data_IF_097749839440
#
_entry.id   IF_097749839440
#
_cell.length_a   1.000
_cell.length_b   1.000
_cell.length_c   1.000
_cell.angle_alpha   90.00
_cell.angle_beta   90.00
_cell.angle_gamma   90.00
#
_symmetry.space_group_name_H-M   'P 1'
#
loop_
_entity.id
_entity.type
_entity.pdbx_description
1 polymer ?
#
# COMPACT_ATOMS: atom_id res chain seq x y z
N UNK A 1 19.69 0.54 -12.48
CA UNK A 1 19.32 1.03 -13.46
C UNK A 1 17.74 0.63 -13.54
N UNK A 2 17.00 1.38 -12.57
CA UNK A 2 15.29 1.17 -12.17
C UNK A 2 14.32 1.57 -13.20
N UNK A 3 13.65 1.55 -13.97
CA UNK A 3 12.29 2.17 -14.22
C UNK A 3 10.76 1.95 -13.64
N UNK A 4 10.57 3.24 -13.04
CA UNK A 4 9.46 2.97 -12.46
C UNK A 4 7.98 3.52 -13.76
N UNK A 5 6.97 3.08 -13.49
CA UNK A 5 6.45 3.34 -14.98
C UNK A 5 4.74 3.58 -14.41
N UNK A 6 4.45 4.90 -14.28
CA UNK A 6 3.40 5.79 -14.34
C UNK A 6 2.06 5.58 -15.00
N UNK A 7 1.06 5.12 -15.40
CA UNK A 7 -0.07 5.33 -16.39
C UNK A 7 -1.26 5.81 -15.63
N UNK A 8 -1.46 6.81 -16.04
CA UNK A 8 -2.81 8.26 -15.34
C UNK A 8 -3.95 7.56 -16.42
N UNK A 9 -5.02 8.00 -16.16
CA UNK A 9 -6.12 8.12 -17.17
C UNK A 9 -5.81 8.96 -18.14
N UNK A 10 -5.65 8.78 -19.18
CA UNK A 10 -5.30 9.56 -20.70
C UNK A 10 -4.24 8.85 -21.20
N UNK A 11 -3.64 7.73 -20.58
CA UNK A 11 -2.12 7.07 -21.48
C UNK A 11 -1.28 8.09 -21.87
N UNK A 12 -1.02 8.65 -20.44
CA UNK A 12 0.73 9.06 -20.45
C UNK A 12 1.22 8.03 -19.82
N UNK A 13 2.59 8.08 -20.30
CA UNK A 13 3.69 6.99 -19.46
C UNK A 13 4.43 8.40 -19.22
N UNK A 14 4.89 8.11 -17.56
CA UNK A 14 5.65 8.74 -17.29
C UNK A 14 7.29 7.99 -16.90
N UNK A 15 7.44 7.90 -17.76
CA UNK A 15 9.16 6.96 -17.46
C UNK A 15 10.12 7.48 -16.29
N UNK A 16 9.84 7.02 -15.32
CA UNK A 16 10.78 7.56 -14.41
C UNK A 16 12.16 7.08 -13.97
N UNK A 17 13.10 7.15 -14.65
CA UNK A 17 14.46 6.39 -15.18
C UNK A 17 15.72 6.04 -13.42
N UNK A 18 15.10 6.88 -12.55
CA UNK A 18 15.60 6.98 -11.33
C UNK A 18 14.78 6.85 -10.02
N UNK A 19 13.95 5.68 -9.45
CA UNK A 19 13.13 6.28 -8.84
C UNK A 19 13.63 5.86 -7.05
N UNK A 20 13.47 7.08 -6.31
CA UNK A 20 13.75 7.12 -4.98
C UNK A 20 12.32 7.66 -4.64
N UNK A 21 11.36 8.08 -5.91
CA UNK A 21 10.16 8.79 -5.57
C UNK A 21 9.34 8.68 -6.86
N UNK A 22 8.14 7.95 -6.33
CA UNK A 22 7.26 8.05 -8.14
C UNK A 22 5.88 8.80 -7.54
N UNK A 23 5.26 9.51 -8.14
CA UNK A 23 4.13 10.09 -7.30
C UNK A 23 3.05 10.28 -8.75
N UNK A 24 1.58 9.86 -9.00
CA UNK A 24 0.86 10.18 -9.82
C UNK A 24 0.24 11.05 -10.03
N UNK A 25 -0.84 11.28 -10.23
CA UNK A 25 -1.81 12.30 -10.46
C UNK A 25 -3.42 12.02 -9.61
N UNK A 26 -3.88 13.20 -10.05
CA UNK A 26 -5.21 13.57 -9.22
C UNK A 26 -6.06 12.84 -9.69
N UNK A 27 -6.14 11.62 -10.34
CA UNK A 27 -6.66 10.19 -10.83
C UNK A 27 -6.81 9.39 -10.92
N UNK A 28 -7.45 8.31 -11.12
CA UNK A 28 -6.84 6.76 -11.22
C UNK A 28 -5.73 6.34 -11.96
N UNK A 29 -5.10 6.44 -11.07
CA UNK A 29 -3.69 5.64 -11.94
C UNK A 29 -3.34 4.66 -11.08
N UNK A 30 -2.26 3.55 -12.24
CA UNK A 30 -1.36 2.38 -12.01
C UNK A 30 -0.13 2.93 -12.15
N UNK A 31 0.76 2.44 -10.55
CA UNK A 31 1.92 2.82 -10.59
C UNK A 31 2.43 1.78 -10.12
N UNK A 32 3.84 1.55 -10.39
CA UNK A 32 4.92 0.54 -10.33
C UNK A 32 5.99 0.85 -10.04
N UNK A 33 6.55 0.35 -8.75
CA UNK A 33 7.87 0.83 -7.76
C UNK A 33 8.97 -0.48 -8.97
N UNK A 34 10.25 -0.32 -8.07
CA UNK A 34 11.26 -0.75 -8.73
C UNK A 34 11.98 -1.79 -8.19
N UNK A 35 13.14 -2.43 -7.59
CA UNK A 35 13.22 -3.38 -6.91
C UNK A 35 14.15 -3.04 -5.77
N UNK A 36 14.64 -1.79 -5.66
CA UNK A 36 15.13 -0.42 -4.62
C UNK A 36 14.17 -0.02 -3.67
N UNK A 37 14.43 0.55 -2.61
CA UNK A 37 13.28 0.69 -2.03
C UNK A 37 12.87 2.42 -2.51
N UNK A 38 11.46 2.58 -2.76
CA UNK A 38 10.95 3.74 -2.92
C UNK A 38 9.74 4.36 -2.59
N UNK A 39 9.78 5.55 -2.60
CA UNK A 39 8.59 6.27 -1.72
C UNK A 39 7.82 6.24 -3.08
N UNK A 40 5.80 5.58 -3.20
CA UNK A 40 5.12 5.93 -3.60
C UNK A 40 3.88 6.34 -3.15
N UNK A 41 3.20 7.57 -4.45
CA UNK A 41 2.21 8.23 -3.66
C UNK A 41 0.67 8.71 -5.03
N UNK A 42 0.33 7.76 -4.59
CA UNK A 42 -1.01 7.97 -5.60
C UNK A 42 -1.68 9.33 -5.57
N UNK A 43 -1.95 9.69 -4.59
CA UNK A 43 -2.63 11.14 -4.70
C UNK A 43 -3.74 11.35 -4.73
N UNK A 44 -5.03 11.89 -5.27
CA UNK A 44 -6.36 11.72 -5.24
C UNK A 44 -6.60 10.49 -6.61
N UNK A 45 -7.90 9.96 -6.51
CA UNK A 45 -8.34 9.09 -7.52
C UNK A 45 -8.45 7.06 -6.62
N UNK A 46 -8.58 6.29 -7.43
CA UNK A 46 -8.70 5.39 -7.36
C UNK A 46 -7.58 4.38 -7.82
N UNK A 47 -6.29 4.47 -7.01
CA UNK A 47 -4.83 4.21 -7.68
C UNK A 47 -4.69 2.51 -7.19
N UNK A 48 -4.19 1.86 -8.36
CA UNK A 48 -3.42 1.01 -8.09
C UNK A 48 -1.94 0.75 -8.21
N UNK A 49 -1.08 0.23 -7.07
CA UNK A 49 0.03 0.64 -6.79
C UNK A 49 0.27 -0.83 -6.20
N UNK A 50 1.50 -1.17 -7.09
CA UNK A 50 2.48 -2.49 -7.11
C UNK A 50 4.34 -1.84 -6.87
N UNK A 51 4.43 -1.64 -5.66
CA UNK A 51 6.03 -1.50 -4.90
C UNK A 51 7.03 -2.63 -5.43
N UNK A 52 6.73 -3.77 -5.70
CA UNK A 52 7.68 -4.74 -6.08
C UNK A 52 8.56 -5.28 -4.79
N UNK A 53 9.96 -4.90 -5.22
CA UNK A 53 10.81 -5.14 -4.11
C UNK A 53 11.63 -4.06 -3.87
N UNK A 54 11.68 -4.38 -1.91
CA UNK A 54 12.04 -2.63 -1.36
C UNK A 54 11.90 -2.73 -0.58
N UNK A 55 12.35 -1.63 0.65
CA UNK A 55 11.63 -1.32 1.68
C UNK A 55 10.84 -0.16 1.15
N UNK A 56 9.86 0.03 1.09
CA UNK A 56 8.60 0.56 0.30
C UNK A 56 8.28 1.56 1.32
N UNK A 57 7.69 3.19 0.66
CA UNK A 57 6.83 3.73 1.73
C UNK A 57 5.77 4.23 0.66
N UNK A 58 4.61 3.13 0.79
CA UNK A 58 3.56 3.57 -0.08
C UNK A 58 2.06 4.24 0.25
N UNK A 59 1.64 5.29 -0.03
CA UNK A 59 0.90 5.70 0.09
C UNK A 59 -0.39 6.07 -1.00
N UNK A 60 -1.72 5.70 -0.61
CA UNK A 60 -2.90 5.77 -2.05
C UNK A 60 -3.24 7.37 -1.40
N UNK A 61 -3.37 7.51 -0.26
CA UNK A 61 -4.20 9.23 -0.42
C UNK A 61 -5.21 9.09 -0.45
N UNK A 62 -6.13 9.85 -1.43
CA UNK A 62 -7.20 9.90 -1.16
C UNK A 62 -8.44 9.08 -2.54
N UNK A 63 -8.90 8.41 -1.94
CA UNK A 63 -9.70 7.38 -2.98
C UNK A 63 -9.58 5.95 -2.38
N UNK A 64 -10.40 4.56 -3.16
CA UNK A 64 -10.50 3.47 -2.88
C UNK A 64 -9.06 2.66 -3.55
N UNK A 65 -8.44 2.86 -2.72
CA UNK A 65 -6.60 2.41 -3.45
C UNK A 65 -6.33 0.65 -3.42
N UNK A 66 -5.41 -0.27 -4.05
CA UNK A 66 -5.05 -1.15 -4.11
C UNK A 66 -3.71 -1.10 -4.04
N UNK A 67 -3.50 -1.26 -2.79
CA UNK A 67 -1.80 -1.38 -2.98
C UNK A 67 -0.81 -2.70 -2.23
N UNK A 68 0.52 -2.92 -2.99
CA UNK A 68 0.99 -4.13 -2.96
C UNK A 68 2.14 -3.46 -2.57
N UNK A 69 2.62 -4.14 -1.15
CA UNK A 69 3.88 -3.98 -0.86
C UNK A 69 5.21 -4.42 -1.39
N UNK A 70 4.81 -5.56 -1.71
CA UNK A 70 5.55 -7.03 -2.78
C UNK A 70 6.91 -7.76 -1.61
N UNK A 71 8.07 -7.51 -1.43
CA UNK A 71 9.04 -8.77 -1.54
C UNK A 71 10.06 -7.17 -0.33
N UNK A 72 10.09 -7.80 1.26
CA UNK A 72 10.82 -6.93 2.26
C UNK A 72 9.77 -6.45 3.13
N UNK A 73 10.56 -5.13 3.60
CA UNK A 73 9.67 -4.64 4.57
C UNK A 73 8.81 -3.43 4.76
N UNK A 74 7.76 -3.48 4.41
CA UNK A 74 7.04 -2.12 3.86
C UNK A 74 6.46 -1.71 4.63
N UNK A 75 6.07 -0.74 4.30
CA UNK A 75 5.19 0.62 5.26
C UNK A 75 3.98 1.00 3.97
N UNK A 76 2.49 0.74 3.99
CA UNK A 76 1.71 0.73 3.26
C UNK A 76 0.83 1.71 4.79
N UNK A 77 -0.11 2.88 3.31
CA UNK A 77 -1.15 3.62 3.38
C UNK A 77 -2.02 3.64 3.16
N UNK A 78 -3.42 3.58 3.33
CA UNK A 78 -4.55 3.79 2.50
C UNK A 78 -4.60 5.02 2.18
N UNK A 79 -5.73 5.64 3.42
CA UNK A 79 -5.50 7.04 3.62
C UNK A 79 -6.86 7.18 3.67
N UNK A 80 -7.72 8.30 3.63
CA UNK A 80 -9.45 8.47 3.30
C UNK A 80 -9.72 7.59 2.15
N UNK A 81 -10.77 6.71 2.19
CA UNK A 81 -11.87 5.78 1.45
C UNK A 81 -11.49 4.65 1.81
N UNK A 82 -12.00 3.81 0.96
CA UNK A 82 -12.28 1.96 1.29
C UNK A 82 -11.11 1.48 0.55
N UNK A 83 -9.81 1.13 1.11
CA UNK A 83 -8.72 0.91 0.91
C UNK A 83 -8.56 -1.06 1.16
N UNK A 84 -8.12 -1.37 -0.15
CA UNK A 84 -7.02 -2.89 -0.23
C UNK A 84 -5.81 -2.59 0.38
N UNK A 85 -4.88 -3.34 1.13
CA UNK A 85 -3.37 -2.90 1.73
C UNK A 85 -2.82 -4.53 1.94
N UNK A 86 -1.81 -5.33 0.94
CA UNK A 86 -1.99 -6.33 0.61
C UNK A 86 0.18 -6.05 1.29
N UNK A 87 0.31 -6.41 2.36
CA UNK A 87 1.70 -6.48 2.97
C UNK A 87 2.88 -7.62 1.88
N UNK A 88 1.81 -8.34 1.54
CA UNK A 88 2.48 -9.96 0.53
C UNK A 88 3.95 -10.52 1.60
N UNK A 89 4.72 -9.93 1.19
CA UNK A 89 6.34 -10.67 1.98
C UNK A 89 7.30 -10.01 3.30
N UNK A 90 7.39 -10.34 4.29
CA UNK A 90 8.25 -10.10 5.30
C UNK A 90 7.49 -9.51 6.29
N UNK A 91 7.60 -8.43 7.16
CA UNK A 91 7.20 -7.88 8.57
C UNK A 91 7.26 -6.52 8.10
N UNK A 92 5.12 -6.82 7.64
CA UNK A 92 4.97 -5.25 6.80
C UNK A 92 4.29 -4.03 8.32
N UNK A 93 3.90 -3.06 7.67
CA UNK A 93 3.38 -2.14 8.90
C UNK A 93 2.11 -1.58 7.89
N UNK A 94 1.02 -2.17 7.64
CA UNK A 94 -0.10 -1.49 7.29
C UNK A 94 -1.36 -0.68 8.02
N UNK A 95 -1.72 0.63 7.53
CA UNK A 95 -2.50 1.49 8.04
C UNK A 95 -3.70 1.52 7.15
N UNK A 96 -4.88 1.39 7.42
CA UNK A 96 -5.92 1.08 6.37
C UNK A 96 -6.07 3.04 6.19
N UNK A 97 -6.87 3.74 7.93
CA UNK A 97 -6.98 4.72 7.74
C UNK A 97 -8.22 5.35 7.82
N UNK A 98 -9.34 6.00 7.20
CA UNK A 98 -10.81 5.93 7.10
C UNK A 98 -11.27 5.55 6.15
N UNK A 99 -12.41 4.87 6.50
CA UNK A 99 -13.47 3.82 5.58
C UNK A 99 -13.40 2.76 6.29
N UNK A 100 -13.93 1.92 5.06
CA UNK A 100 -14.01 0.52 5.38
C UNK A 100 -12.80 -0.03 4.78
N UNK A 101 -11.69 -0.63 5.97
CA UNK A 101 -10.52 -0.95 4.80
C UNK A 101 -10.54 -2.49 4.78
N UNK A 102 -9.75 -3.16 3.87
CA UNK A 102 -9.01 -4.60 3.98
C UNK A 102 -7.69 -4.91 4.17
N UNK A 103 -7.07 -5.27 5.30
CA UNK A 103 -5.98 -5.42 5.55
C UNK A 103 -5.26 -6.74 5.39
N UNK A 104 -4.70 -7.29 4.39
CA UNK A 104 -3.86 -8.73 4.53
C UNK A 104 -2.58 -8.13 4.70
N UNK A 105 -1.60 -9.31 5.69
CA UNK A 105 -0.50 -8.71 5.96
C UNK A 105 0.14 -9.59 5.30
N UNK A 106 -0.05 -11.15 4.68
CA UNK A 106 0.83 -11.94 4.20
C UNK A 106 1.59 -12.64 5.05
N UNK A 107 2.85 -12.71 4.76
CA UNK A 107 3.93 -13.50 5.35
C UNK A 107 5.25 -13.10 6.26
N UNK A 108 5.04 -12.98 7.39
CA UNK A 108 5.84 -12.21 8.17
C UNK A 108 5.33 -11.84 9.69
N UNK A 109 5.59 -11.65 10.69
CA UNK A 109 5.11 -10.69 11.51
C UNK A 109 4.94 -9.49 11.58
N UNK A 110 3.15 -9.54 10.77
CA UNK A 110 2.82 -7.91 10.40
C UNK A 110 2.54 -6.80 11.66
N UNK A 111 2.26 -5.71 11.17
CA UNK A 111 1.53 -4.55 11.89
C UNK A 111 0.23 -3.94 11.53
N UNK A 112 -0.98 -4.06 11.94
CA UNK A 112 -1.94 -3.42 11.63
C UNK A 112 -2.80 -2.21 11.89
N UNK A 113 -2.22 -1.34 11.97
CA UNK A 113 -3.61 -0.01 12.34
C UNK A 113 -4.66 0.43 11.73
N UNK A 114 -5.99 0.07 11.73
CA UNK A 114 -7.23 0.13 10.98
C UNK A 114 -7.78 1.24 10.26
N UNK A 115 -7.59 2.15 11.39
CA UNK A 115 -7.99 3.63 11.32
C UNK A 115 -9.09 3.74 11.86
N UNK A 116 -9.96 4.76 11.29
CA UNK A 116 -11.64 4.73 11.28
C UNK A 116 -12.92 3.99 10.32
N UNK A 117 -13.63 3.19 11.03
CA UNK A 117 -14.46 2.64 10.05
C UNK A 117 -15.09 1.38 10.92
N UNK A 118 -15.11 0.28 9.28
CA UNK A 118 -15.56 -0.95 9.85
C UNK A 118 -14.53 -1.80 8.77
N UNK A 119 -13.48 -2.39 9.88
CA UNK A 119 -12.49 -3.17 8.72
C UNK A 119 -12.29 -4.11 9.12
N UNK A 120 -11.26 -4.67 8.03
CA UNK A 120 -11.30 -6.49 8.26
C UNK A 120 -9.52 -6.22 8.04
N UNK A 121 -9.25 -7.27 8.72
CA UNK A 121 -8.20 -8.10 8.97
C UNK A 121 -8.22 -9.49 8.42
N UNK A 122 -8.10 -9.82 6.87
CA UNK A 122 -7.97 -11.05 6.12
C UNK A 122 -7.45 -11.96 6.67
N UNK A 123 -5.94 -12.16 7.33
CA UNK A 123 -4.92 -13.05 7.86
C UNK A 123 -4.55 -13.01 8.71
N UNK A 124 -4.48 -11.97 9.88
CA UNK A 124 -4.30 -11.61 10.98
C UNK A 124 -3.71 -13.17 12.17
N UNK A 125 -2.64 -13.59 12.46
CA UNK A 125 -2.28 -14.73 13.25
C UNK A 125 -1.02 -14.65 13.84
N UNK A 126 -1.45 -14.67 14.95
CA UNK A 126 -0.54 -14.37 16.31
C UNK A 126 0.23 -15.61 16.68
N UNK A 127 0.60 -16.84 15.34
CA UNK A 127 1.68 -17.48 15.62
C UNK A 127 3.13 -16.92 14.47
N UNK A 128 2.45 -15.81 13.74
CA UNK A 128 3.19 -15.41 13.03
C UNK A 128 3.74 -14.48 13.70
N UNK A 129 3.53 -13.97 14.75
CA UNK A 129 4.07 -12.48 15.24
C UNK A 129 3.26 -11.62 14.95
N UNK A 130 2.03 -11.83 14.10
CA UNK A 130 1.20 -10.43 14.18
C UNK A 130 0.77 -9.84 15.51
N UNK A 131 0.68 -8.53 15.34
CA UNK A 131 0.02 -6.88 16.25
C UNK A 131 -1.07 -6.26 15.26
N UNK A 132 -1.58 -5.94 16.30
CA UNK A 132 -2.45 -4.79 15.67
C UNK A 132 -3.06 -3.29 16.76
N UNK A 133 -3.15 -2.88 16.29
CA UNK A 133 -3.66 -1.48 17.10
C UNK A 133 -5.03 -1.83 17.81
N UNK A 134 -5.46 -0.57 18.85
CA UNK A 134 -6.57 -0.94 19.49
C UNK A 134 -7.86 -0.57 18.83
N UNK A 135 -7.59 -0.16 17.43
CA UNK A 135 -8.48 0.48 16.44
C UNK A 135 -8.87 0.03 15.34
N UNK A 136 -7.98 -2.03 15.82
CA UNK A 136 -8.91 -2.81 14.91
C UNK A 136 -9.82 -3.57 15.20
N UNK A 137 -10.77 -4.04 15.23
CA UNK A 137 -12.20 -4.53 15.67
C UNK A 137 -11.55 -6.22 15.98
N UNK A 138 -12.09 -6.74 16.75
CA UNK A 138 -12.05 -8.23 17.01
C UNK A 138 -13.26 -8.27 16.37
N UNK A 139 -13.31 -9.62 15.51
CA UNK A 139 -14.51 -10.43 14.46
C UNK A 139 -13.99 -11.77 15.22
#
# INVERSE_FOLDING_TARGET
MAIALVTGNGGKFVNIVWADEITGTDGDDTLVGTISADTINGLDGNDKIDSKNGKDQVNGNRGNDELHGGKSRDVLKGGPGNDKLFGDGSNDKLYGGSGNDDLKGGSGADFFDCGKGVDEILDFSLQKGDTKAKNCEDF
#
